data_IF_519803729930
#
_entry.id   IF_519803729930
#
_cell.length_a   1.000
_cell.length_b   1.000
_cell.length_c   1.000
_cell.angle_alpha   90.00
_cell.angle_beta   90.00
_cell.angle_gamma   90.00
#
_symmetry.space_group_name_H-M   'P 1'
#
loop_
_entity.id
_entity.type
_entity.pdbx_description
1 polymer ?
#
# COMPACT_ATOMS: atom_id res chain seq x y z
N UNK A 1 -20.29 -2.21 0.75
CA UNK A 1 -20.69 -2.01 -0.31
C UNK A 1 -19.52 -3.03 -1.48
N UNK A 2 -20.17 -3.21 -2.87
CA UNK A 2 -19.87 -4.27 -3.04
C UNK A 2 -18.42 -4.33 -3.58
N UNK A 3 -18.14 -3.14 -4.96
CA UNK A 3 -16.45 -3.32 -4.75
C UNK A 3 -15.51 -3.28 -3.73
N UNK A 4 -14.59 -4.88 -3.65
CA UNK A 4 -13.32 -4.34 -3.07
C UNK A 4 -12.42 -4.42 -4.14
N UNK A 5 -10.86 -4.00 -2.92
CA UNK A 5 -9.70 -3.90 -4.07
C UNK A 5 -8.75 -4.83 -4.22
N UNK A 6 -8.36 -5.41 -5.07
CA UNK A 6 -7.71 -6.46 -4.77
C UNK A 6 -6.37 -5.89 -4.71
N UNK A 7 -5.36 -7.23 -4.49
CA UNK A 7 -3.96 -6.40 -4.76
C UNK A 7 -3.38 -6.18 -5.61
N UNK A 8 -3.81 -6.58 -6.62
CA UNK A 8 -3.56 -5.60 -7.95
C UNK A 8 -3.39 -4.14 -7.99
N UNK A 9 -5.18 -3.98 -7.42
CA UNK A 9 -5.61 -2.31 -7.40
C UNK A 9 -4.31 -2.02 -6.37
N UNK A 10 -4.86 -2.54 -5.18
CA UNK A 10 -4.05 -2.02 -4.63
C UNK A 10 -2.23 -1.31 -4.33
N UNK A 11 -1.44 -2.29 -5.05
CA UNK A 11 -0.10 -2.03 -5.70
C UNK A 11 -0.35 -0.97 -6.78
N UNK A 12 -0.97 -0.81 -7.45
CA UNK A 12 -0.84 0.40 -8.21
C UNK A 12 -1.05 1.20 -8.04
N UNK A 13 -2.20 1.38 -6.95
CA UNK A 13 -2.16 2.60 -6.61
C UNK A 13 -0.82 2.87 -5.64
N UNK A 14 -0.50 2.01 -4.76
CA UNK A 14 0.33 2.26 -3.95
C UNK A 14 1.98 2.72 -4.92
N UNK A 15 1.76 2.21 -5.77
CA UNK A 15 2.76 2.82 -6.63
C UNK A 15 3.14 4.00 -6.96
N UNK A 16 1.73 4.41 -7.71
CA UNK A 16 1.50 6.01 -7.64
C UNK A 16 1.48 6.67 -6.47
N UNK A 17 0.91 6.54 -5.20
CA UNK A 17 1.53 7.36 -3.89
C UNK A 17 3.06 7.50 -3.54
N UNK A 18 3.71 6.00 -3.54
CA UNK A 18 4.91 6.10 -3.76
C UNK A 18 6.08 6.87 -4.37
N UNK A 19 5.51 6.73 -5.53
CA UNK A 19 6.45 7.76 -6.72
C UNK A 19 6.16 9.31 -6.89
N UNK A 20 5.14 10.02 -6.51
CA UNK A 20 4.79 11.25 -5.53
C UNK A 20 5.71 11.43 -4.04
N UNK A 21 5.93 10.61 -3.24
CA UNK A 21 6.30 10.56 -2.32
C UNK A 21 8.18 10.77 -2.78
N UNK A 22 8.64 9.99 -3.56
CA UNK A 22 9.70 9.85 -3.49
C UNK A 22 10.19 11.05 -4.23
N UNK A 23 9.12 11.83 -5.10
CA UNK A 23 9.94 12.87 -5.76
C UNK A 23 9.80 14.02 -4.75
N UNK A 24 8.51 13.88 -3.95
CA UNK A 24 9.18 15.18 -2.65
C UNK A 24 10.21 14.72 -2.11
N UNK A 25 10.59 13.54 -1.85
CA UNK A 25 11.82 13.09 -1.10
C UNK A 25 12.77 12.21 -1.76
N UNK A 26 13.51 12.93 -2.54
CA UNK A 26 14.04 11.62 -3.77
C UNK A 26 15.25 11.04 -2.84
N UNK A 27 15.61 11.05 -1.54
CA UNK A 27 16.47 10.17 -0.72
C UNK A 27 15.84 8.69 -0.02
N UNK A 28 14.26 8.86 -0.21
CA UNK A 28 13.61 7.79 -0.05
C UNK A 28 13.46 6.56 -1.14
N UNK A 29 13.83 7.09 -2.18
CA UNK A 29 13.90 6.35 -3.43
C UNK A 29 14.74 4.99 -2.98
N UNK A 30 15.58 4.89 -2.65
CA UNK A 30 16.29 3.21 -2.70
C UNK A 30 16.11 3.16 -0.76
N UNK A 31 14.95 3.26 -0.04
CA UNK A 31 14.85 3.68 1.44
C UNK A 31 13.54 1.70 1.42
N UNK A 32 14.03 0.95 1.29
CA UNK A 32 13.47 -0.35 1.11
C UNK A 32 12.63 -0.25 2.90
N UNK A 33 13.29 -0.28 3.83
CA UNK A 33 12.30 0.19 4.89
C UNK A 33 11.51 0.51 4.59
N UNK A 34 11.38 1.98 4.71
CA UNK A 34 10.64 3.21 4.57
C UNK A 34 9.22 3.01 3.73
N UNK A 35 9.71 1.88 2.51
CA UNK A 35 8.50 1.74 1.66
C UNK A 35 7.72 0.26 2.08
N UNK A 36 8.12 -0.28 2.80
CA UNK A 36 7.27 -1.72 3.55
C UNK A 36 6.91 -1.01 4.59
N UNK A 37 6.98 -0.01 5.20
CA UNK A 37 6.39 0.44 6.07
C UNK A 37 5.12 1.66 5.71
N UNK A 38 4.83 2.05 4.43
CA UNK A 38 4.36 2.90 3.66
C UNK A 38 3.17 1.47 3.00
N UNK A 39 3.20 0.47 2.80
CA UNK A 39 2.70 -0.52 2.28
C UNK A 39 1.89 -0.82 3.29
N UNK A 40 2.26 -1.13 4.41
CA UNK A 40 1.93 -1.28 5.49
C UNK A 40 0.61 -0.43 5.96
N UNK A 41 1.29 0.70 6.19
CA UNK A 41 -0.16 2.08 6.51
C UNK A 41 -1.16 1.98 5.35
N UNK A 42 -0.76 1.72 4.39
CA UNK A 42 -1.66 1.65 3.16
C UNK A 42 -2.55 1.27 3.39
N UNK A 43 -2.01 -0.49 3.53
CA UNK A 43 -3.24 -1.56 3.41
C UNK A 43 -4.02 -1.07 5.20
N UNK A 44 -3.67 -0.95 6.03
CA UNK A 44 -4.09 -0.55 7.22
C UNK A 44 -5.20 0.43 7.00
N UNK A 45 -4.97 1.38 5.92
CA UNK A 45 -6.18 2.24 5.81
C UNK A 45 -7.23 1.99 5.06
N UNK A 46 -6.79 0.93 4.56
CA UNK A 46 -7.75 0.14 2.97
C UNK A 46 -8.67 -0.49 4.08
N UNK A 47 -8.16 -1.49 5.15
CA UNK A 47 -8.91 -1.84 5.82
C UNK A 47 -9.80 -1.33 6.39
N UNK A 48 -9.16 -0.59 7.53
CA UNK A 48 -10.15 0.48 8.33
C UNK A 48 -11.27 1.24 7.65
N UNK A 49 -11.22 1.79 6.36
CA UNK A 49 -12.17 2.34 5.10
C UNK A 49 -12.95 1.00 4.46
N UNK A 50 -12.94 -0.26 4.63
CA UNK A 50 -13.65 -1.41 4.03
C UNK A 50 -13.45 -1.53 2.78
N UNK A 51 -12.27 -1.29 2.13
CA UNK A 51 -12.27 -1.08 1.01
C UNK A 51 -11.46 -2.36 0.85
N UNK A 52 -10.84 -3.20 2.31
CA UNK A 52 -10.72 -4.56 1.99
C UNK A 52 -10.79 -5.41 3.39
N UNK A 53 -10.91 -6.63 3.01
CA UNK A 53 -11.28 -7.31 4.29
C UNK A 53 -10.18 -7.31 5.47
N UNK A 54 -10.60 -7.79 6.32
CA UNK A 54 -9.20 -8.11 7.51
C UNK A 54 -8.47 -9.03 6.65
N UNK A 55 -9.32 -10.87 6.47
CA UNK A 55 -8.85 -11.86 6.07
C UNK A 55 -7.83 -11.14 4.79
N UNK A 56 -8.07 -10.50 3.95
CA UNK A 56 -7.51 -9.62 2.84
C UNK A 56 -5.78 -8.82 3.69
N UNK A 57 -5.86 -8.01 4.14
CA UNK A 57 -5.00 -7.41 5.16
C UNK A 57 -3.94 -8.39 5.38
N UNK A 58 -4.48 -9.71 6.34
CA UNK A 58 -3.61 -10.55 7.11
C UNK A 58 -3.32 -11.47 5.96
N UNK A 59 -3.72 -12.31 4.50
CA UNK A 59 -2.84 -12.53 3.75
C UNK A 59 -2.22 -12.05 2.92
N UNK A 60 -2.17 -11.19 2.66
CA UNK A 60 -1.43 -10.13 1.57
C UNK A 60 0.25 -10.09 2.17
N UNK A 61 1.22 -10.72 1.31
CA UNK A 61 2.54 -10.37 1.69
C UNK A 61 3.05 -9.05 1.16
N UNK A 62 3.97 -8.48 2.29
CA UNK A 62 4.22 -7.35 1.61
C UNK A 62 5.20 -8.07 0.87
N UNK A 63 5.00 -6.73 -0.48
CA UNK A 63 5.97 -7.36 -1.80
C UNK A 63 6.83 -6.50 -1.73
N UNK A 64 7.45 -5.53 -0.60
CA UNK A 64 8.77 -4.97 -0.65
C UNK A 64 9.80 -5.49 0.63
#
# INVERSE_FOLDING_TARGET
HAMRTTKAQALEQFRYNWGVIVKQHPRLENDKVWKREEWSYFTDSLCKEGYITLKQYESWSNPF
#
